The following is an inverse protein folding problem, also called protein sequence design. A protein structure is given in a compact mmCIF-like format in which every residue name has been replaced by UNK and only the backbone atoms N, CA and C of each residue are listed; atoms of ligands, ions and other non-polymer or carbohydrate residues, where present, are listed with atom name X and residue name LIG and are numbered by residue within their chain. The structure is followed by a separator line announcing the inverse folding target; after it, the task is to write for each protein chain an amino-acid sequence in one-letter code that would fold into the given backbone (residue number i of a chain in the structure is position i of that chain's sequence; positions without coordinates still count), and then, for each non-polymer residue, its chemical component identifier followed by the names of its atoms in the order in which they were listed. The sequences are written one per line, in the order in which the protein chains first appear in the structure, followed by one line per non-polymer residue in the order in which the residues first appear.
data_IF_961649707271
#
_entry.id   IF_961649707271
#
_cell.length_a   1.000
_cell.length_b   1.000
_cell.length_c   1.000
_cell.angle_alpha   90.00
_cell.angle_beta   90.00
_cell.angle_gamma   90.00
#
_symmetry.space_group_name_H-M   'P 1'
#
loop_
_entity.id
_entity.type
_entity.pdbx_description
1 polymer ?
#
# COMPACT_ATOMS: atom_id res chain seq x y z
N UNK A 1 -19.46 -4.93 14.77
CA UNK A 1 -20.48 -5.56 15.56
C UNK A 1 -19.30 -6.52 15.38
N UNK A 2 -18.75 -7.37 16.68
CA UNK A 2 -18.90 -8.55 17.25
C UNK A 2 -18.69 -8.21 18.62
N UNK A 3 -20.01 -7.95 19.21
CA UNK A 3 -20.30 -7.82 20.34
C UNK A 3 -20.71 -9.33 21.17
N UNK A 4 -20.68 -10.00 20.23
CA UNK A 4 -21.34 -11.18 20.72
C UNK A 4 -20.26 -12.36 20.83
N UNK A 5 -18.86 -12.62 20.90
CA UNK A 5 -18.18 -13.31 21.38
C UNK A 5 -17.04 -13.74 22.20
N UNK A 6 -16.74 -14.53 22.97
CA UNK A 6 -16.19 -14.53 23.77
C UNK A 6 -14.35 -14.21 23.96
N UNK A 7 -14.25 -13.81 25.06
CA UNK A 7 -12.45 -12.80 25.06
C UNK A 7 -11.39 -13.75 24.90
N UNK A 8 -11.75 -14.65 25.18
CA UNK A 8 -10.31 -15.80 24.53
C UNK A 8 -10.09 -16.31 23.18
N UNK A 9 -11.36 -16.12 22.41
CA UNK A 9 -11.31 -16.93 20.99
C UNK A 9 -11.16 -15.19 20.21
N UNK A 10 -10.93 -14.53 20.41
CA UNK A 10 -10.56 -13.14 19.83
C UNK A 10 -9.22 -12.49 20.06
N UNK A 11 -8.57 -12.90 21.16
CA UNK A 11 -6.98 -13.09 21.21
C UNK A 11 -6.06 -13.86 19.86
N UNK A 12 -7.04 -15.08 20.23
CA UNK A 12 -6.28 -16.31 19.19
C UNK A 12 -6.43 -15.89 17.80
N UNK A 13 -7.51 -15.25 17.27
CA UNK A 13 -7.55 -14.65 15.75
C UNK A 13 -6.85 -13.38 15.39
N UNK A 14 -6.98 -12.71 16.88
CA UNK A 14 -5.95 -11.59 16.19
C UNK A 14 -4.45 -12.13 16.53
N UNK A 15 -3.50 -13.48 16.93
CA UNK A 15 -2.30 -13.50 17.22
C UNK A 15 -2.45 -14.32 15.94
N UNK A 16 -2.69 -15.14 15.03
CA UNK A 16 -2.90 -15.72 13.90
C UNK A 16 -2.50 -14.67 12.81
N UNK A 17 -3.72 -13.53 13.12
CA UNK A 17 -3.97 -13.17 11.77
C UNK A 17 -2.79 -11.88 11.48
N UNK A 18 -2.03 -11.52 12.49
CA UNK A 18 -0.73 -10.79 12.92
C UNK A 18 0.59 -11.80 12.16
N UNK A 19 0.98 -12.58 13.36
CA UNK A 19 1.73 -13.42 12.85
C UNK A 19 1.97 -13.76 11.51
N UNK A 20 0.48 -13.98 10.72
CA UNK A 20 0.38 -14.16 9.52
C UNK A 20 1.45 -12.99 8.54
N UNK A 21 0.70 -11.93 8.85
CA UNK A 21 1.02 -10.37 8.40
C UNK A 21 2.09 -10.24 8.70
N UNK A 22 2.82 -10.75 9.27
CA UNK A 22 4.64 -11.06 9.15
C UNK A 22 5.25 -11.59 8.30
N UNK A 23 4.74 -12.88 8.73
CA UNK A 23 5.49 -14.13 7.80
C UNK A 23 4.88 -13.39 6.39
N UNK A 24 3.93 -13.18 6.00
CA UNK A 24 3.57 -12.64 4.97
C UNK A 24 4.87 -11.42 4.16
N UNK A 25 5.00 -10.52 5.04
CA UNK A 25 6.07 -9.56 4.73
C UNK A 25 7.22 -9.63 4.66
N UNK A 26 7.42 -10.54 5.27
CA UNK A 26 9.16 -11.20 5.38
C UNK A 26 9.29 -12.31 3.68
N UNK A 27 8.12 -12.89 3.43
CA UNK A 27 7.77 -13.99 2.67
C UNK A 27 7.84 -12.96 1.51
N UNK A 28 6.91 -11.81 1.32
CA UNK A 28 6.80 -10.80 -0.37
C UNK A 28 8.07 -9.90 0.04
N UNK A 29 8.71 -9.96 0.83
CA UNK A 29 10.36 -8.90 0.64
C UNK A 29 11.38 -10.13 -0.32
N UNK A 30 11.28 -10.88 0.68
CA UNK A 30 12.48 -12.00 -0.06
C UNK A 30 11.39 -12.63 -1.42
N UNK A 31 10.26 -12.82 -2.04
CA UNK A 31 9.60 -12.97 -3.21
C UNK A 31 10.19 -11.33 -3.83
N UNK A 32 9.86 -10.56 -3.67
CA UNK A 32 9.86 -9.33 -4.61
C UNK A 32 11.40 -9.79 -4.91
N UNK A 33 12.46 -9.33 -3.82
CA UNK A 33 13.90 -9.90 -4.39
C UNK A 33 14.52 -10.63 -5.41
N UNK A 34 13.50 -12.01 -5.19
CA UNK A 34 13.73 -13.04 -6.50
C UNK A 34 12.99 -12.63 -7.53
N UNK A 35 12.06 -12.20 -7.81
CA UNK A 35 10.90 -11.84 -8.84
C UNK A 35 11.81 -10.40 -9.50
N UNK A 36 12.25 -9.57 -9.13
CA UNK A 36 12.86 -8.33 -9.43
C UNK A 36 13.81 -8.25 -10.42
N UNK A 37 14.29 -9.90 -10.65
CA UNK A 37 15.24 -10.06 -11.92
C UNK A 37 14.28 -11.05 -13.02
N UNK A 38 13.43 -11.05 -12.71
CA UNK A 38 12.37 -11.93 -13.71
C UNK A 38 11.73 -10.97 -14.46
N UNK A 39 11.99 -10.42 -16.13
CA UNK A 39 11.51 -9.73 -16.67
C UNK A 39 9.67 -9.72 -17.45
N UNK A 40 9.46 -11.56 -17.41
CA UNK A 40 8.48 -11.41 -17.33
C UNK A 40 7.46 -11.00 -16.27
N UNK A 41 7.82 -11.27 -14.92
CA UNK A 41 7.30 -11.20 -14.09
C UNK A 41 7.11 -9.56 -13.63
N UNK A 42 8.16 -8.57 -14.09
CA UNK A 42 8.09 -7.27 -14.05
C UNK A 42 6.59 -7.07 -15.46
N UNK A 43 6.84 -7.55 -16.70
CA UNK A 43 5.90 -7.46 -17.86
C UNK A 43 4.29 -8.19 -17.32
N UNK A 44 4.32 -8.64 -16.73
CA UNK A 44 2.94 -9.34 -15.92
C UNK A 44 2.47 -8.34 -14.99
N UNK A 45 3.28 -7.86 -13.99
CA UNK A 45 2.97 -6.63 -12.87
C UNK A 45 2.92 -5.39 -13.41
N UNK A 46 3.44 -5.22 -14.91
CA UNK A 46 3.78 -3.45 -15.46
C UNK A 46 1.75 -3.59 -15.96
N UNK A 47 1.63 -4.75 -16.36
CA UNK A 47 0.18 -4.47 -17.56
C UNK A 47 -1.13 -5.27 -16.40
N UNK A 48 -0.98 -5.24 -15.11
CA UNK A 48 -1.73 -5.85 -13.85
C UNK A 48 -1.98 -4.06 -13.51
N UNK A 49 -0.55 -3.51 -12.99
CA UNK A 49 -0.55 -1.80 -12.60
C UNK A 49 -1.86 -1.30 -13.23
N UNK A 50 -1.46 -1.22 -14.77
CA UNK A 50 -1.87 -0.10 -15.85
C UNK A 50 -3.42 -0.52 -15.61
N UNK A 51 -3.91 -2.19 -15.98
CA UNK A 51 -5.13 -2.52 -15.82
C UNK A 51 -6.27 -1.94 -14.68
N UNK A 52 -5.91 -2.44 -13.50
CA UNK A 52 -6.33 -2.28 -12.17
C UNK A 52 -6.31 -0.38 -12.55
N UNK A 53 -5.30 0.23 -13.03
CA UNK A 53 -5.15 2.07 -12.64
C UNK A 53 -6.73 2.58 -13.61
N UNK A 54 -6.65 1.79 -14.59
CA UNK A 54 -7.32 1.97 -15.83
C UNK A 54 -8.60 1.91 -15.51
N UNK A 55 -8.85 0.51 -14.74
CA UNK A 55 -10.26 0.81 -15.11
C UNK A 55 -10.93 1.13 -14.00
N UNK A 56 -10.20 1.54 -12.61
CA UNK A 56 -10.54 2.15 -11.82
C UNK A 56 -11.27 3.55 -12.30
N UNK A 57 -9.97 4.21 -12.97
CA UNK A 57 -10.37 5.34 -13.57
C UNK A 57 -11.30 5.77 -14.04
N UNK A 58 -11.73 4.54 -14.86
CA UNK A 58 -12.71 4.35 -16.17
C UNK A 58 -14.20 4.35 -15.43
N UNK A 59 -14.12 3.04 -14.47
CA UNK A 59 -15.35 3.29 -13.69
C UNK A 59 -16.04 4.10 -12.79
N UNK A 60 -14.67 5.18 -12.45
CA UNK A 60 -15.09 6.43 -11.66
C UNK A 60 -16.01 7.33 -12.73
N UNK A 61 -14.97 7.67 -13.56
CA UNK A 61 -15.23 8.58 -14.61
C UNK A 61 -17.01 8.12 -15.37
N UNK A 62 -17.00 7.36 -15.92
CA UNK A 62 -18.06 6.21 -17.00
C UNK A 62 -19.33 6.23 -16.22
N UNK A 63 -19.73 7.26 -14.55
CA UNK A 63 -20.85 6.97 -14.33
C UNK A 63 -21.38 5.55 -13.63
N UNK A 64 -21.21 4.32 -13.43
CA UNK A 64 -21.84 3.49 -13.35
C UNK A 64 -22.12 3.83 -11.72
N UNK A 65 -23.29 4.37 -11.21
CA UNK A 65 -23.27 4.41 -9.97
C UNK A 65 -23.43 3.22 -8.84
N UNK A 66 -22.65 2.17 -9.15
CA UNK A 66 -22.96 0.98 -8.47
C UNK A 66 -21.64 0.59 -7.47
N UNK A 67 -22.38 0.99 -5.99
CA UNK A 67 -21.45 0.56 -4.80
C UNK A 67 -20.49 0.37 -5.33
N UNK A 68 -19.69 1.33 -4.68
CA UNK A 68 -18.35 1.18 -3.39
C UNK A 68 -17.90 -0.07 -3.19
N UNK A 69 -17.00 -0.57 -4.12
CA UNK A 69 -16.47 -1.89 -3.48
C UNK A 69 -15.74 -1.96 -4.95
N UNK A 70 -13.91 -2.65 -4.36
CA UNK A 70 -13.36 -3.15 -5.37
C UNK A 70 -12.04 -1.81 -5.83
N UNK A 71 -11.95 -1.23 -5.49
CA UNK A 71 -10.65 -0.74 -5.58
C UNK A 71 -9.49 -0.89 -4.20
N UNK A 72 -9.46 -1.72 -3.16
CA UNK A 72 -8.87 -2.07 -2.12
C UNK A 72 -9.33 -3.30 -1.94
N UNK A 73 -9.42 -4.38 -2.62
CA UNK A 73 -9.99 -5.97 -2.12
C UNK A 73 -8.40 -6.53 -2.30
N UNK A 74 -7.17 -5.84 -2.53
CA UNK A 74 -5.89 -6.62 -2.19
C UNK A 74 -5.60 -5.98 -0.89
N UNK A 75 -6.33 -5.24 0.35
CA UNK A 75 -6.43 -5.22 1.43
C UNK A 75 -6.86 -6.17 2.21
N UNK A 76 -6.14 -7.04 2.93
CA UNK A 76 -7.18 -8.23 3.63
C UNK A 76 -8.35 -7.63 4.40
N UNK A 77 -9.10 -7.68 4.02
CA UNK A 77 -10.68 -7.62 4.51
C UNK A 77 -10.36 -7.66 6.24
N UNK A 78 -11.30 -6.67 6.71
CA UNK A 78 -11.16 -7.01 8.52
C UNK A 78 -10.71 -6.36 9.43
N UNK A 79 -10.39 -4.82 9.48
CA UNK A 79 -10.07 -4.50 10.89
C UNK A 79 -11.18 -4.29 11.85
N UNK A 80 -11.21 -4.72 12.74
CA UNK A 80 -12.04 -4.54 13.71
C UNK A 80 -11.49 -5.12 15.39
N UNK A 81 -11.04 -4.08 15.60
CA UNK A 81 -10.91 -4.06 17.28
C UNK A 81 -8.70 -3.61 17.41
N UNK A 82 -8.68 -2.74 18.03
CA UNK A 82 -7.29 -2.04 18.38
C UNK A 82 -7.12 -1.86 19.55
N UNK A 83 -6.13 -2.52 20.63
CA UNK A 83 -5.94 -2.44 21.66
C UNK A 83 -4.12 -3.53 22.26
N UNK A 84 -4.61 -4.56 21.84
CA UNK A 84 -3.96 -5.63 22.15
C UNK A 84 -3.04 -5.91 20.69
N UNK A 85 -3.91 -5.53 19.57
CA UNK A 85 -2.91 -5.79 18.11
C UNK A 85 -1.20 -4.85 18.53
N UNK A 86 -1.55 -4.01 18.52
CA UNK A 86 -0.65 -3.34 19.04
C UNK A 86 0.73 -3.66 19.67
N UNK A 87 0.44 -4.25 20.48
CA UNK A 87 1.68 -4.75 21.39
C UNK A 87 2.25 -6.00 21.09
N UNK A 88 1.83 -7.04 20.10
CA UNK A 88 2.39 -8.10 19.25
C UNK A 88 2.77 -7.78 18.05
N UNK A 89 2.46 -6.28 17.32
CA UNK A 89 3.05 -6.01 16.23
C UNK A 89 4.29 -5.47 16.41
N UNK A 90 4.36 -4.79 17.75
CA UNK A 90 5.42 -4.38 18.17
C UNK A 90 7.02 -5.21 18.27
N UNK A 91 6.63 -6.33 19.13
CA UNK A 91 7.23 -7.77 19.19
C UNK A 91 7.71 -8.67 18.48
N UNK A 92 7.22 -8.51 17.01
CA UNK A 92 7.37 -9.49 16.00
C UNK A 92 8.73 -8.15 14.85
N UNK A 93 7.83 -7.24 15.16
CA UNK A 93 8.85 -5.73 14.40
C UNK A 93 10.35 -6.08 15.08
N UNK A 94 10.30 -6.36 16.23
CA UNK A 94 11.31 -5.84 16.99
C UNK A 94 12.48 -7.62 16.61
N UNK A 95 11.77 -8.33 16.17
CA UNK A 95 12.61 -9.39 16.12
C UNK A 95 12.99 -9.62 14.79
N UNK A 96 12.58 -9.30 13.54
CA UNK A 96 12.88 -8.54 12.71
C UNK A 96 13.85 -7.27 12.45
N UNK A 97 14.21 -6.51 12.52
CA UNK A 97 14.99 -5.68 13.03
C UNK A 97 16.12 -6.80 13.57
N UNK A 98 15.66 -7.57 14.79
CA UNK A 98 17.03 -8.58 15.49
C UNK A 98 17.84 -9.49 14.64
N UNK A 99 16.99 -9.77 13.54
CA UNK A 99 17.56 -10.42 12.26
C UNK A 99 18.41 -9.99 11.60
N UNK A 100 17.82 -8.78 11.07
CA UNK A 100 18.79 -7.84 10.22
C UNK A 100 19.70 -7.32 10.66
N UNK A 101 19.65 -6.72 12.61
CA UNK A 101 20.90 -6.52 12.97
C UNK A 101 22.02 -7.95 12.82
N UNK A 102 21.69 -9.23 13.25
CA UNK A 102 22.09 -9.94 13.50
C UNK A 102 23.33 -10.17 11.16
N UNK A 103 22.22 -10.39 10.96
CA UNK A 103 22.81 -10.78 9.44
C UNK A 103 24.00 -9.71 8.68
N UNK A 104 23.48 -8.08 8.82
CA UNK A 104 24.21 -7.25 8.63
C UNK A 104 25.34 -7.29 9.37
N UNK A 105 25.62 -7.34 10.39
CA UNK A 105 26.85 -7.73 11.27
C UNK A 105 28.22 -8.91 11.40
N UNK A 106 27.11 -9.92 10.83
CA UNK A 106 28.31 -10.94 10.26
C UNK A 106 28.45 -10.58 8.81
N UNK A 107 28.06 -9.28 8.17
CA UNK A 107 27.90 -8.99 6.46
C UNK A 107 29.41 -8.05 6.84
N UNK A 108 30.10 -7.29 8.08
CA UNK A 108 30.60 -6.47 8.27
C UNK A 108 30.37 -4.51 7.72
N UNK A 109 29.10 -4.45 7.89
CA UNK A 109 28.52 -3.19 7.40
C UNK A 109 29.23 -2.48 8.79
N UNK A 110 29.80 -1.19 8.38
CA UNK A 110 30.18 0.06 9.51
C UNK A 110 28.68 0.15 10.54
N UNK A 111 28.81 0.03 12.06
CA UNK A 111 28.15 0.42 12.91
C UNK A 111 27.40 1.87 12.49
N UNK A 112 28.16 2.78 11.68
CA UNK A 112 27.14 4.16 11.52
C UNK A 112 26.12 3.53 10.52
N UNK A 113 26.19 2.90 9.30
CA UNK A 113 25.17 2.57 8.38
C UNK A 113 24.39 1.38 8.82
N UNK A 114 24.74 0.50 9.83
CA UNK A 114 23.98 -0.43 9.74
C UNK A 114 22.58 0.26 11.16
N UNK A 115 22.92 1.50 12.10
CA UNK A 115 22.27 2.50 12.83
C UNK A 115 20.78 3.17 12.15
N UNK A 116 21.41 3.88 10.50
CA UNK A 116 20.62 4.65 9.86
C UNK A 116 19.38 2.87 8.86
N UNK A 117 20.07 2.20 8.55
CA UNK A 117 19.68 1.19 8.16
C UNK A 117 18.38 0.68 8.89
N UNK A 118 18.76 0.33 10.49
CA UNK A 118 17.93 -0.30 11.68
C UNK A 118 16.62 0.48 11.66
N UNK A 119 17.62 2.10 12.19
CA UNK A 119 15.95 2.87 12.88
C UNK A 119 15.31 3.38 11.19
N UNK A 120 15.81 3.48 10.29
CA UNK A 120 14.84 4.06 9.00
C UNK A 120 13.65 2.58 8.82
N UNK A 121 13.85 1.12 9.11
CA UNK A 121 13.62 0.26 8.76
C UNK A 121 12.43 0.21 9.72
N UNK A 122 12.77 0.15 11.23
CA UNK A 122 11.67 0.75 12.43
C UNK A 122 10.65 2.10 12.27
N UNK A 123 11.53 2.91 11.64
CA UNK A 123 10.91 4.01 12.13
C UNK A 123 9.56 4.25 10.64
N UNK A 124 10.07 3.65 9.62
CA UNK A 124 9.04 3.20 8.54
C UNK A 124 8.07 2.20 8.69
N UNK A 125 8.38 1.15 9.09
CA UNK A 125 7.44 0.58 9.65
C UNK A 125 6.24 0.78 10.08
N UNK A 126 6.95 1.88 11.42
CA UNK A 126 5.72 2.23 12.26
C UNK A 126 5.06 3.12 11.57
N UNK A 127 5.66 4.27 10.64
CA UNK A 127 4.71 5.01 9.95
C UNK A 127 3.93 4.56 9.10
N UNK A 128 4.22 3.65 8.27
CA UNK A 128 3.54 3.22 7.67
C UNK A 128 2.21 2.55 7.92
N UNK A 129 2.38 2.28 9.66
CA UNK A 129 0.95 1.95 10.02
C UNK A 129 0.14 2.65 10.60
N UNK A 130 0.68 3.83 10.87
CA UNK A 130 -0.31 4.56 11.50
C UNK A 130 -0.96 5.67 10.28
N UNK A 131 -0.05 5.77 9.36
CA UNK A 131 -0.22 6.24 8.01
C UNK A 131 -1.35 5.94 7.14
N UNK A 132 -1.52 4.22 6.89
CA UNK A 132 -2.40 4.04 6.43
C UNK A 132 -3.89 4.02 6.95
N UNK A 133 -3.92 4.35 8.35
CA UNK A 133 -5.27 4.66 9.26
C UNK A 133 -5.34 6.34 8.55
N UNK A 134 -4.74 7.05 8.60
CA UNK A 134 -5.19 8.68 8.13
C UNK A 134 -5.25 8.44 6.60
N UNK A 135 -4.96 8.02 5.45
CA UNK A 135 -4.68 8.00 4.43
C UNK A 135 -6.24 7.44 4.77
N UNK A 136 -6.67 6.21 5.00
CA UNK A 136 -7.99 5.87 4.34
C UNK A 136 -9.15 6.82 4.75
N UNK A 137 -8.90 7.60 5.88
CA UNK A 137 -9.87 8.46 6.43
C UNK A 137 -9.88 10.12 5.77
N UNK A 138 -8.08 10.65 5.44
CA UNK A 138 -7.82 11.71 3.71
C UNK A 138 -8.94 11.29 2.73
N UNK A 139 -8.56 9.55 2.57
CA UNK A 139 -9.57 9.17 1.01
C UNK A 139 -10.83 9.58 1.04
N UNK A 140 -11.68 9.08 2.29
CA UNK A 140 -12.84 8.93 2.71
C UNK A 140 -13.35 11.19 2.70
N UNK A 141 -12.97 11.86 3.26
CA UNK A 141 -12.98 13.19 3.12
C UNK A 141 -12.56 13.91 1.80
N UNK A 142 -11.93 13.30 0.83
CA UNK A 142 -11.19 13.74 0.13
C UNK A 142 -11.29 12.72 -1.32
N UNK A 143 -12.62 12.18 -1.91
CA UNK A 143 -12.71 11.25 -2.87
C UNK A 143 -11.55 11.61 -4.26
N UNK A 144 -11.24 12.75 -4.57
CA UNK A 144 -9.98 13.24 -5.49
C UNK A 144 -9.07 12.50 -5.42
N UNK A 145 -8.59 12.09 -3.98
CA UNK A 145 -7.07 11.83 -4.04
C UNK A 145 -7.07 10.65 -3.97
N UNK A 146 -8.01 9.86 -4.44
CA UNK A 146 -7.89 8.31 -4.37
C UNK A 146 -8.01 7.87 -5.68
N UNK A 147 -8.56 9.06 -7.10
CA UNK A 147 -8.21 8.94 -8.09
C UNK A 147 -6.90 8.97 -8.51
N UNK A 148 -6.11 10.36 -7.63
CA UNK A 148 -4.52 10.57 -7.92
C UNK A 148 -3.49 9.77 -7.46
N UNK A 149 -3.95 8.62 -6.44
CA UNK A 149 -3.90 7.74 -6.07
C UNK A 149 -3.33 6.20 -7.01
N UNK A 150 -4.30 6.37 -7.94
CA UNK A 150 -4.82 5.20 -9.09
C UNK A 150 -3.85 6.22 -10.14
N UNK A 151 -3.61 6.93 -10.44
CA UNK A 151 -2.76 8.06 -11.39
C UNK A 151 -1.74 7.83 -11.16
N UNK A 152 -1.30 7.75 -9.78
CA UNK A 152 0.30 7.81 -9.82
C UNK A 152 0.49 6.19 -9.50
N UNK A 153 -0.38 5.19 -9.36
CA UNK A 153 -0.40 3.61 -9.43
C UNK A 153 0.10 3.35 -11.25
N UNK A 154 -0.39 3.43 -12.13
CA UNK A 154 -0.43 3.40 -13.63
C UNK A 154 0.49 4.12 -13.99
N UNK A 155 1.12 5.70 -13.39
CA UNK A 155 2.42 6.26 -13.78
C UNK A 155 3.46 5.10 -13.74
N UNK A 156 3.29 4.42 -12.29
CA UNK A 156 4.43 3.49 -11.82
C UNK A 156 4.23 1.93 -12.84
N UNK A 157 3.17 1.77 -13.39
CA UNK A 157 2.93 0.65 -14.04
C UNK A 157 3.44 0.94 -15.32
N UNK A 158 3.53 2.43 -15.92
CA UNK A 158 4.35 2.55 -17.05
C UNK A 158 6.00 2.53 -16.92
N UNK A 159 6.68 3.23 -15.84
CA UNK A 159 7.78 3.08 -15.48
C UNK A 159 8.01 1.50 -15.04
N UNK A 160 7.30 0.25 -14.79
CA UNK A 160 7.60 -0.91 -15.06
C UNK A 160 7.75 -1.41 -16.28
N UNK A 161 6.66 -0.77 -17.27
CA UNK A 161 6.77 -1.53 -18.68
C UNK A 161 7.78 -0.72 -19.11
N UNK A 162 8.52 0.32 -18.73
CA UNK A 162 9.86 1.26 -19.93
C UNK A 162 10.93 -0.21 -19.24
N UNK A 163 10.71 -0.53 -17.90
CA UNK A 163 11.87 -1.03 -17.46
C UNK A 163 11.51 -2.54 -17.99
N UNK A 164 10.51 -3.36 -18.34
CA UNK A 164 10.00 -4.55 -19.05
C UNK A 164 10.89 -4.34 -20.80
N UNK A 165 10.46 -3.21 -21.33
CA UNK A 165 10.44 -3.46 -22.79
C UNK A 165 12.23 -2.82 -22.81
N UNK A 166 13.21 -2.14 -21.92
CA UNK A 166 14.20 -2.14 -21.87
C UNK A 166 14.82 -3.10 -21.49
N UNK A 167 14.69 -4.30 -21.67
CA UNK A 167 15.23 -5.92 -21.13
C UNK A 167 15.84 -6.19 -22.97
N UNK A 168 17.40 -6.64 -22.36
CA UNK A 168 17.72 -7.40 -23.60
C UNK A 168 17.66 -8.40 -24.23
N UNK A 169 16.21 -9.40 -23.79
CA UNK A 169 15.98 -10.34 -24.29
C UNK A 169 14.37 -9.63 -25.08
N UNK A 170 14.05 -8.30 -24.91
CA UNK A 170 12.55 -8.05 -25.83
C UNK A 170 13.29 -7.00 -26.50
N UNK A 171 14.68 -6.24 -26.79
CA UNK A 171 14.94 -5.18 -27.44
C UNK A 171 13.82 -3.70 -28.09
N UNK A 172 13.09 -3.84 -27.16
CA UNK A 172 12.33 -2.59 -28.05
C UNK A 172 12.57 -1.43 -27.71
N UNK A 173 13.61 -1.14 -26.31
CA UNK A 173 14.03 -0.20 -26.28
C UNK A 173 15.22 -0.03 -25.80
N UNK A 174 16.03 1.21 -25.73
CA UNK A 174 17.69 0.71 -25.33
C UNK A 174 17.46 0.42 -23.62
N UNK A 175 18.17 -0.80 -23.35
CA UNK A 175 18.62 -0.59 -22.08
C UNK A 175 19.03 0.49 -21.37
N UNK A 176 19.90 1.64 -21.57
CA UNK A 176 20.36 2.31 -21.12
C UNK A 176 19.11 3.77 -21.00
N UNK A 177 17.56 3.39 -21.26
CA UNK A 177 16.67 4.34 -21.32
C UNK A 177 16.36 4.36 -20.15
N UNK A 178 15.48 3.56 -19.47
CA UNK A 178 15.39 3.47 -18.05
C UNK A 178 16.31 4.50 -17.30
N UNK A 179 17.58 3.57 -17.25
CA UNK A 179 18.71 4.26 -16.50
C UNK A 179 19.07 5.64 -16.76
N UNK A 180 18.83 6.58 -17.70
CA UNK A 180 18.94 7.99 -18.06
C UNK A 180 18.52 9.02 -16.80
N UNK A 181 19.55 9.70 -16.39
CA UNK A 181 19.00 11.03 -15.41
C UNK A 181 17.66 11.39 -16.10
N UNK A 182 17.78 11.77 -17.36
CA UNK A 182 16.73 12.71 -17.64
C UNK A 182 15.39 12.09 -17.52
N UNK A 183 15.07 10.20 -17.93
CA UNK A 183 13.87 9.72 -18.01
C UNK A 183 14.10 10.11 -16.16
N UNK A 184 14.85 9.92 -15.19
CA UNK A 184 14.51 9.72 -13.75
C UNK A 184 14.09 10.71 -13.24
N UNK A 185 14.37 11.86 -13.80
CA UNK A 185 13.46 13.21 -13.71
C UNK A 185 12.75 13.46 -13.80
N UNK A 186 12.40 13.46 -15.37
CA UNK A 186 11.18 13.51 -15.55
C UNK A 186 9.87 12.58 -15.24
N UNK A 187 10.21 11.48 -14.72
CA UNK A 187 9.33 10.31 -14.03
C UNK A 187 9.06 10.98 -12.64
N UNK A 188 9.97 11.26 -11.89
CA UNK A 188 9.79 12.23 -10.54
C UNK A 188 8.82 13.67 -10.66
N UNK A 189 9.08 14.31 -11.34
CA UNK A 189 8.20 15.68 -11.91
C UNK A 189 6.48 15.37 -12.41
N UNK A 190 6.65 14.60 -12.76
CA UNK A 190 5.37 14.03 -13.87
C UNK A 190 4.63 13.39 -12.31
N UNK A 191 5.16 12.63 -11.28
CA UNK A 191 4.64 11.81 -10.14
C UNK A 191 4.87 12.97 -8.91
N UNK A 192 5.23 14.04 -8.89
CA UNK A 192 4.88 14.96 -8.13
C UNK A 192 3.94 15.87 -8.53
N UNK A 193 3.75 15.98 -9.65
CA UNK A 193 2.82 17.13 -10.68
C UNK A 193 1.59 16.45 -10.70
N UNK A 194 1.21 15.13 -10.22
CA UNK A 194 0.19 14.09 -10.44
C UNK A 194 -0.29 14.41 -9.00
N UNK A 195 0.36 14.38 -8.25
CA UNK A 195 0.22 14.38 -6.62
C UNK A 195 -0.23 15.85 -6.04
N UNK A 196 -0.08 16.76 -6.78
CA UNK A 196 0.21 18.10 -6.61
C UNK A 196 -1.41 18.60 -6.70
N UNK A 197 -1.72 18.12 -8.11
CA UNK A 197 -2.88 18.25 -9.21
C UNK A 197 -4.04 17.66 -8.43
N UNK A 198 -3.49 16.11 -8.15
CA UNK A 198 -4.55 15.42 -7.03
C UNK A 198 -5.08 16.42 -5.96
N UNK A 199 -4.36 16.58 -5.18
CA UNK A 199 -4.51 17.83 -3.69
C UNK A 199 -5.22 18.64 -4.34
N UNK A 200 -5.33 19.43 -5.43
CA UNK A 200 -5.84 21.06 -5.55
C UNK A 200 -7.14 20.26 -6.04
N UNK A 201 -7.24 19.78 -6.83
CA UNK A 201 -8.44 18.87 -7.93
C UNK A 201 -9.45 18.29 -6.90
N UNK A 202 -8.56 17.87 -5.25
CA UNK A 202 -9.60 17.24 -4.38
C UNK A 202 -10.64 18.06 -3.92
N UNK A 203 -11.90 18.77 -4.25
CA UNK A 203 -12.53 19.07 -3.62
C UNK A 203 -13.00 18.46 -2.20
N UNK A 204 -13.19 19.54 -1.32
CA UNK A 204 -13.73 18.92 0.46
C UNK A 204 -14.97 18.51 -0.10
N UNK A 205 -15.81 17.52 0.24
CA UNK A 205 -16.54 17.07 0.17
C UNK A 205 -17.56 17.86 1.22
N UNK A 206 -18.00 18.61 1.86
CA UNK A 206 -18.38 19.23 3.28
C UNK A 206 -18.91 17.56 3.77
N UNK A 207 -18.40 17.03 4.98
CA UNK A 207 -19.16 15.93 5.81
C UNK A 207 -20.55 16.40 5.92
N UNK A 208 -21.45 15.13 5.18
CA UNK A 208 -22.74 15.86 5.88
C UNK A 208 -22.78 15.43 7.38
N UNK A 209 -23.37 16.32 8.08
CA UNK A 209 -23.15 16.42 9.77
C UNK A 209 -24.57 15.37 10.27
N UNK A 210 -25.44 14.62 9.30
CA UNK A 210 -27.04 14.34 9.53
C UNK A 210 -26.96 13.36 8.86
N UNK A 211 -25.70 11.93 8.62
CA UNK A 211 -26.23 10.91 8.65
C UNK A 211 -25.30 9.88 9.29
N UNK A 212 -25.64 10.02 11.28
CA UNK A 212 -24.73 8.73 11.84
C UNK A 212 -24.89 7.68 11.38
N UNK A 213 -24.61 6.64 10.22
CA UNK A 213 -25.31 5.89 9.70
C UNK A 213 -25.64 4.83 10.83
N UNK A 214 -24.97 4.66 12.37
CA UNK A 214 -25.61 4.13 13.41
C UNK A 214 -27.39 4.58 13.92
N UNK A 215 -27.55 5.81 13.58
CA UNK A 215 -29.11 6.42 14.17
C UNK A 215 -30.34 6.02 12.84
N UNK A 216 -29.27 5.69 11.35
CA UNK A 216 -30.94 5.51 10.97
C UNK A 216 -30.79 3.47 10.95
N UNK A 217 -30.19 3.18 11.23
CA UNK A 217 -30.03 1.36 11.69
C UNK A 217 -30.47 0.75 12.83
N UNK A 218 -30.78 2.25 13.47
CA UNK A 218 -31.65 2.16 14.72
C UNK A 218 -32.77 2.48 14.79
N UNK A 219 -33.35 3.56 14.04
CA UNK A 219 -34.82 3.23 13.61
C UNK A 219 -35.08 2.31 12.80
N UNK A 220 -34.57 1.91 12.13
CA UNK A 220 -34.88 0.77 10.98
C UNK A 220 -35.07 -0.63 12.11
N UNK A 221 -33.95 -0.93 13.37
CA UNK A 221 -33.99 -1.88 13.92
C UNK A 221 -35.50 -2.12 14.99
N UNK A 222 -35.75 -0.53 15.23
CA UNK A 222 -37.27 -0.26 16.19
C UNK A 222 -38.54 -0.34 15.04
N UNK A 223 -38.88 -1.29 14.32
CA UNK A 223 -39.85 -1.04 13.62
C UNK A 223 -39.75 -3.00 13.29
#
# INVERSE_FOLDING_TARGET
MVKHLPDEKRKKALFYGLLGAFIFRLGSLFLISFLVDVWQVQAIGALYLLYISINHIVKKVMGSRNKTDEAADSTPKKLKRQSGFWMTVFKVEVADIAFAVDSILAGGLDGGQFIVIFLGGFIGLVIMRFAASFFVKLLHSRPGLEVAAFVIVGWVGVKLAVITLAHPSLGVLDEHFPENKIWKFGFYIVLITIAVCGWFLSSKVPAKEDENPVEELEKQAGK
#
